data_IF_747189468010
#
_entry.id   IF_747189468010
#
_cell.length_a   1.000
_cell.length_b   1.000
_cell.length_c   1.000
_cell.angle_alpha   90.00
_cell.angle_beta   90.00
_cell.angle_gamma   90.00
#
_symmetry.space_group_name_H-M   'P 1'
#
loop_
_entity.id
_entity.type
_entity.pdbx_description
1 polymer ?
#
# COMPACT_ATOMS: atom_id res chain seq x y z
N UNK A 1 -37.51 20.56 -52.90
CA UNK A 1 -37.69 19.19 -52.73
C UNK A 1 -36.99 18.05 -53.38
N UNK A 2 -35.98 17.07 -52.28
CA UNK A 2 -34.98 15.94 -53.45
C UNK A 2 -33.83 16.21 -52.22
N UNK A 3 -33.49 15.46 -51.23
CA UNK A 3 -33.86 14.13 -51.03
C UNK A 3 -32.92 12.76 -51.76
N UNK A 4 -31.90 12.54 -51.35
CA UNK A 4 -30.95 11.60 -51.72
C UNK A 4 -30.38 10.98 -50.39
N UNK A 5 -30.75 9.90 -49.47
CA UNK A 5 -30.61 8.89 -49.77
C UNK A 5 -29.50 8.16 -49.09
N UNK A 6 -29.89 7.64 -47.98
CA UNK A 6 -28.76 7.40 -47.14
C UNK A 6 -28.46 5.44 -47.81
N UNK A 7 -27.93 5.47 -48.51
CA UNK A 7 -26.90 4.34 -48.99
C UNK A 7 -27.04 3.13 -47.63
N UNK A 8 -27.70 2.24 -47.09
CA UNK A 8 -27.26 1.14 -45.57
C UNK A 8 -26.55 0.61 -46.54
N UNK A 9 -25.45 0.11 -46.75
CA UNK A 9 -24.32 -0.96 -47.27
C UNK A 9 -24.63 -2.07 -46.34
N UNK A 10 -25.64 -3.04 -46.96
CA UNK A 10 -25.98 -4.00 -46.20
C UNK A 10 -24.89 -4.99 -46.04
N UNK A 11 -24.28 -4.83 -45.64
CA UNK A 11 -22.86 -6.09 -45.21
C UNK A 11 -23.56 -7.64 -45.51
N UNK A 12 -22.73 -8.26 -46.28
CA UNK A 12 -23.19 -10.09 -46.59
C UNK A 12 -23.20 -10.56 -45.30
N UNK A 13 -24.51 -11.83 -44.67
CA UNK A 13 -23.93 -12.57 -43.83
C UNK A 13 -23.00 -12.90 -43.19
N UNK A 14 -21.86 -13.48 -44.63
CA UNK A 14 -20.33 -13.76 -44.13
C UNK A 14 -19.43 -12.42 -44.22
N UNK A 15 -19.70 -11.82 -44.38
CA UNK A 15 -18.73 -10.72 -44.18
C UNK A 15 -18.76 -9.84 -42.76
N UNK A 16 -19.88 -10.25 -42.10
CA UNK A 16 -20.47 -10.12 -40.75
C UNK A 16 -19.78 -11.18 -39.50
N UNK A 17 -19.87 -12.11 -39.98
CA UNK A 17 -19.05 -13.52 -39.43
C UNK A 17 -17.82 -13.56 -39.39
N UNK A 18 -17.01 -13.24 -40.04
CA UNK A 18 -15.26 -13.04 -40.24
C UNK A 18 -15.19 -11.93 -39.55
N UNK A 19 -15.87 -10.97 -39.82
CA UNK A 19 -15.45 -9.62 -38.65
C UNK A 19 -15.48 -10.00 -37.02
N UNK A 20 -16.96 -10.49 -36.71
CA UNK A 20 -16.98 -10.92 -35.58
C UNK A 20 -15.70 -11.95 -35.15
N UNK A 21 -15.99 -12.96 -35.51
CA UNK A 21 -14.41 -14.43 -35.77
C UNK A 21 -12.77 -13.42 -35.28
N UNK A 22 -12.76 -12.64 -36.34
CA UNK A 22 -11.36 -11.52 -36.25
C UNK A 22 -11.29 -11.10 -34.50
N UNK A 23 -12.68 -10.18 -34.51
CA UNK A 23 -12.96 -9.62 -32.95
C UNK A 23 -12.62 -10.18 -31.66
N UNK A 24 -13.38 -11.51 -32.15
CA UNK A 24 -13.29 -12.99 -30.71
C UNK A 24 -12.02 -12.96 -30.54
N UNK A 25 -10.78 -13.51 -31.88
CA UNK A 25 -9.95 -14.06 -31.82
C UNK A 25 -8.58 -12.54 -30.96
N UNK A 26 -9.05 -11.57 -31.66
CA UNK A 26 -8.00 -10.24 -30.95
C UNK A 26 -8.65 -10.15 -29.58
N UNK A 27 -10.06 -10.44 -28.75
CA UNK A 27 -10.24 -10.33 -27.48
C UNK A 27 -9.41 -11.35 -26.46
N UNK A 28 -9.05 -12.54 -26.97
CA UNK A 28 -8.70 -13.47 -26.25
C UNK A 28 -6.85 -13.18 -26.30
N UNK A 29 -6.72 -12.65 -27.71
CA UNK A 29 -5.70 -12.63 -27.74
C UNK A 29 -5.13 -11.05 -26.84
N UNK A 30 -5.60 -10.37 -26.57
CA UNK A 30 -5.63 -9.09 -25.82
C UNK A 30 -5.14 -9.73 -24.18
N UNK A 31 -6.34 -10.76 -23.46
CA UNK A 31 -6.53 -11.43 -22.81
C UNK A 31 -5.30 -12.21 -22.56
N UNK A 32 -4.90 -12.76 -23.34
CA UNK A 32 -3.46 -13.70 -22.69
C UNK A 32 -2.25 -13.06 -22.61
N UNK A 33 -2.31 -11.95 -23.87
CA UNK A 33 -0.86 -10.74 -23.27
C UNK A 33 -1.19 -9.79 -21.89
N UNK A 34 -2.25 -9.74 -21.45
CA UNK A 34 -2.34 -8.85 -20.17
C UNK A 34 -1.96 -9.91 -19.42
N UNK A 35 -2.38 -11.38 -19.08
CA UNK A 35 -1.50 -12.30 -17.82
C UNK A 35 -0.77 -12.74 -18.20
N UNK A 36 -0.04 -12.80 -19.53
CA UNK A 36 1.50 -12.79 -19.67
C UNK A 36 2.19 -11.99 -19.31
N UNK A 37 1.62 -10.50 -19.30
CA UNK A 37 2.40 -9.39 -18.78
C UNK A 37 2.09 -9.06 -17.07
N UNK A 38 1.34 -9.70 -16.80
CA UNK A 38 1.04 -9.78 -15.68
C UNK A 38 2.34 -10.73 -14.67
N UNK A 39 2.43 -11.78 -15.49
CA UNK A 39 3.07 -12.77 -15.12
C UNK A 39 4.78 -12.81 -14.85
N UNK A 40 4.89 -11.43 -16.18
CA UNK A 40 6.30 -11.29 -15.70
C UNK A 40 6.41 -10.36 -14.68
N UNK A 41 5.63 -9.73 -14.72
CA UNK A 41 5.96 -8.29 -13.41
C UNK A 41 5.65 -9.07 -12.31
N UNK A 42 5.50 -9.89 -12.19
CA UNK A 42 5.05 -11.03 -11.00
C UNK A 42 6.83 -12.00 -10.46
N UNK A 43 7.57 -12.03 -11.80
CA UNK A 43 8.46 -12.62 -11.69
C UNK A 43 9.65 -11.82 -11.26
N UNK A 44 9.31 -10.03 -12.04
CA UNK A 44 10.33 -9.35 -11.86
C UNK A 44 10.66 -9.15 -10.36
N UNK A 45 9.28 -8.82 -9.73
CA UNK A 45 9.22 -8.47 -8.43
C UNK A 45 9.46 -9.24 -7.26
N UNK A 46 9.21 -10.90 -7.68
CA UNK A 46 10.32 -12.33 -6.68
C UNK A 46 11.47 -12.27 -7.43
N UNK A 47 12.38 -11.91 -8.31
CA UNK A 47 13.68 -11.34 -8.44
C UNK A 47 14.08 -10.54 -7.64
N UNK A 48 13.47 -9.20 -7.96
CA UNK A 48 13.92 -8.43 -6.80
C UNK A 48 13.68 -8.55 -5.19
N UNK A 49 12.53 -9.10 -4.50
CA UNK A 49 12.81 -9.51 -3.48
C UNK A 49 13.89 -10.32 -2.81
N UNK A 50 14.03 -11.31 -3.22
CA UNK A 50 15.31 -12.58 -3.60
C UNK A 50 16.62 -11.92 -3.51
N UNK A 51 16.68 -10.67 -4.55
CA UNK A 51 18.35 -10.27 -4.18
C UNK A 51 18.02 -9.30 -3.00
N UNK A 52 16.92 -8.85 -2.35
CA UNK A 52 16.55 -7.87 -1.35
C UNK A 52 16.89 -9.07 -0.02
N UNK A 53 16.42 -10.06 0.27
CA UNK A 53 16.59 -10.95 0.71
C UNK A 53 17.84 -11.42 1.21
N UNK A 54 18.92 -11.98 0.00
CA UNK A 54 20.04 -11.98 0.27
C UNK A 54 20.77 -11.05 1.16
N UNK A 55 20.51 -9.79 1.47
CA UNK A 55 20.92 -8.67 1.52
C UNK A 55 20.26 -8.27 3.11
N UNK A 56 19.56 -8.62 3.36
CA UNK A 56 18.76 -8.66 4.68
C UNK A 56 19.72 -9.86 5.86
N UNK A 57 19.92 -8.69 6.73
CA UNK A 57 20.56 -9.32 7.84
C UNK A 57 20.25 -10.57 9.10
N UNK A 58 20.47 -11.52 9.61
CA UNK A 58 19.51 -12.45 10.30
C UNK A 58 18.66 -11.80 11.35
N UNK A 59 17.74 -12.44 11.02
CA UNK A 59 16.83 -12.07 12.61
C UNK A 59 17.22 -11.86 13.61
N UNK A 60 18.16 -12.83 14.15
CA UNK A 60 18.83 -12.47 15.67
C UNK A 60 19.29 -11.33 15.70
N UNK A 61 20.19 -10.85 14.74
CA UNK A 61 20.67 -9.46 15.00
C UNK A 61 19.89 -7.97 14.96
N UNK A 62 18.71 -7.85 13.53
CA UNK A 62 17.96 -7.63 14.19
C UNK A 62 17.12 -6.93 15.58
N UNK A 63 16.40 -8.12 15.90
CA UNK A 63 16.31 -8.33 17.33
C UNK A 63 16.92 -7.83 18.62
N UNK A 64 18.06 -8.19 17.96
CA UNK A 64 19.26 -7.92 19.60
C UNK A 64 19.44 -6.09 19.39
N UNK A 65 19.42 -5.55 18.34
CA UNK A 65 19.28 -4.47 18.38
C UNK A 65 18.39 -3.70 18.43
N UNK A 66 17.03 -3.96 18.32
CA UNK A 66 15.76 -3.62 18.36
C UNK A 66 15.65 -3.46 20.63
N UNK A 67 15.79 -5.04 20.78
CA UNK A 67 16.09 -5.10 22.57
C UNK A 67 17.26 -3.97 22.98
N UNK A 68 18.44 -3.59 22.30
CA UNK A 68 19.76 -3.00 22.83
C UNK A 68 18.37 -1.48 22.80
N UNK A 69 18.13 -0.98 21.52
CA UNK A 69 17.50 0.00 21.60
C UNK A 69 16.25 0.60 22.38
N UNK A 70 15.35 -0.52 22.53
CA UNK A 70 14.38 0.03 23.78
C UNK A 70 14.74 -0.11 25.66
N UNK A 71 15.70 -0.70 25.46
CA UNK A 71 16.06 -0.86 26.61
C UNK A 71 17.03 0.78 27.21
N UNK A 72 17.36 1.40 26.10
CA UNK A 72 18.48 2.01 26.30
C UNK A 72 17.64 3.48 26.93
N UNK A 73 16.49 3.39 25.98
CA UNK A 73 15.80 4.36 26.11
C UNK A 73 14.25 4.41 27.35
N UNK A 74 14.66 5.92 28.05
CA UNK A 74 13.85 5.98 29.38
C UNK A 74 12.51 6.08 28.36
N UNK A 75 11.12 5.22 28.75
CA UNK A 75 9.79 5.67 28.44
C UNK A 75 9.01 6.24 29.66
N UNK A 76 8.27 7.12 29.54
CA UNK A 76 7.55 7.33 30.76
C UNK A 76 5.79 6.62 31.07
N UNK A 77 5.96 5.98 30.18
CA UNK A 77 4.68 5.43 29.83
C UNK A 77 4.63 3.82 30.42
N UNK A 78 5.62 3.46 29.89
CA UNK A 78 6.61 2.33 30.77
C UNK A 78 5.98 1.90 32.30
N UNK A 79 5.46 0.88 33.22
CA UNK A 79 5.77 1.02 34.45
C UNK A 79 7.19 0.43 35.24
N UNK A 80 8.10 0.27 34.35
CA UNK A 80 9.76 0.85 34.88
C UNK A 80 10.46 0.84 33.69
N UNK A 81 11.61 2.45 34.34
CA UNK A 81 11.63 3.23 33.05
C UNK A 81 13.16 3.15 33.01
N UNK A 82 14.70 2.13 32.54
CA UNK A 82 15.72 2.06 32.44
C UNK A 82 16.38 3.92 31.94
N UNK A 83 17.59 4.00 32.97
CA UNK A 83 18.44 5.76 32.90
C UNK A 83 17.38 7.03 34.20
N UNK A 84 18.27 7.82 34.08
CA UNK A 84 17.62 8.76 34.64
C UNK A 84 16.40 9.00 34.26
N UNK A 85 15.46 9.71 35.48
CA UNK A 85 14.12 10.68 34.92
C UNK A 85 14.80 11.80 34.71
N UNK A 86 13.75 11.59 32.85
CA UNK A 86 13.79 12.96 32.24
C UNK A 86 13.14 14.56 32.75
N UNK A 87 13.94 15.43 33.54
CA UNK A 87 13.22 16.35 34.09
C UNK A 87 11.76 17.32 33.17
N UNK A 88 12.21 16.81 31.91
CA UNK A 88 11.10 17.51 30.78
C UNK A 88 10.01 16.67 30.25
N UNK A 89 9.82 15.42 31.18
CA UNK A 89 8.49 14.82 31.17
C UNK A 89 7.35 15.58 32.02
N UNK A 90 7.57 16.02 33.22
CA UNK A 90 6.78 16.84 34.03
C UNK A 90 6.27 17.62 33.10
N UNK A 91 6.44 18.25 32.23
CA UNK A 91 5.54 19.80 31.90
C UNK A 91 4.86 18.77 31.09
N UNK A 92 4.43 17.31 30.53
CA UNK A 92 3.51 16.79 30.00
C UNK A 92 2.44 16.16 30.66
N UNK A 93 3.42 15.57 32.29
CA UNK A 93 2.69 14.36 32.58
C UNK A 93 2.04 15.46 34.46
N UNK A 94 2.72 16.30 34.98
CA UNK A 94 2.42 17.34 35.85
C UNK A 94 1.06 17.80 35.36
N UNK A 95 -0.02 18.31 35.61
CA UNK A 95 -1.46 18.79 34.77
C UNK A 95 -0.38 20.46 35.47
N UNK A 96 -1.59 21.24 34.97
CA UNK A 96 -0.95 22.96 35.13
C UNK A 96 -0.80 23.00 36.24
N UNK A 97 0.98 23.61 36.07
CA UNK A 97 1.32 23.90 37.22
C UNK A 97 0.81 25.42 38.65
N UNK A 98 0.45 26.36 37.56
CA UNK A 98 -0.44 27.67 38.45
C UNK A 98 -2.13 27.45 37.95
N UNK A 99 -2.83 26.20 37.80
CA UNK A 99 -4.37 26.16 38.02
C UNK A 99 -4.65 26.68 39.66
N UNK A 100 -4.34 27.50 40.19
CA UNK A 100 -5.78 27.92 41.19
C UNK A 100 -7.06 26.95 40.85
N UNK A 101 -7.11 25.79 41.04
CA UNK A 101 -8.17 25.20 40.44
C UNK A 101 -9.24 25.72 40.91
N UNK A 102 -9.86 25.69 39.20
CA UNK A 102 -11.12 26.90 39.53
C UNK A 102 -12.70 25.66 40.63
N UNK A 103 -12.98 25.64 41.28
CA UNK A 103 -14.22 25.41 41.82
C UNK A 103 -15.08 25.44 40.58
N UNK A 104 -15.01 25.12 39.70
CA UNK A 104 -16.24 25.47 38.59
C UNK A 104 -16.94 23.39 38.76
N UNK A 105 -17.99 23.45 39.09
CA UNK A 105 -18.79 21.95 39.03
C UNK A 105 -18.98 22.03 37.58
N UNK A 106 -18.42 21.08 37.04
CA UNK A 106 -18.78 20.49 35.64
C UNK A 106 -20.11 19.63 35.96
N UNK A 107 -21.12 20.56 35.28
CA UNK A 107 -22.71 20.14 35.25
C UNK A 107 -22.51 19.05 34.13
#
# INVERSE_FOLDING_TARGET
MQSDGSESVSLSPTTQRLQSLSASDTRGKHRILAELKRFEQEARFLEEELEQLEKIDKASAACKEILSTVETRPDPLLPITYGPLNPFWDRWFEGPKDSKGCRCWIL
#
